data_IF_128683910183
#
_entry.id   IF_128683910183
#
_cell.length_a   1.000
_cell.length_b   1.000
_cell.length_c   1.000
_cell.angle_alpha   90.00
_cell.angle_beta   90.00
_cell.angle_gamma   90.00
#
_symmetry.space_group_name_H-M   'P 1'
#
loop_
_entity.id
_entity.type
_entity.pdbx_description
1 polymer ?
#
# COMPACT_ATOMS: atom_id res chain seq x y z
N UNK A 1 16.77 9.06 48.74
CA UNK A 1 16.44 10.02 47.51
C UNK A 1 14.95 9.63 46.04
N UNK A 2 14.20 9.91 46.97
CA UNK A 2 12.39 9.74 46.16
C UNK A 2 11.28 11.07 45.84
N UNK A 3 11.65 12.43 45.57
CA UNK A 3 10.71 13.34 45.78
C UNK A 3 10.55 13.77 44.56
N UNK A 4 11.24 13.67 43.64
CA UNK A 4 11.33 14.88 42.43
C UNK A 4 10.37 15.02 41.01
N UNK A 5 9.93 13.57 41.13
CA UNK A 5 9.06 13.26 40.09
C UNK A 5 7.41 14.22 39.84
N UNK A 6 6.98 14.62 40.54
CA UNK A 6 5.39 14.99 40.79
C UNK A 6 4.91 16.31 40.05
N UNK A 7 5.73 17.15 39.83
CA UNK A 7 5.47 18.82 39.33
C UNK A 7 5.28 18.78 38.00
N UNK A 8 5.64 17.88 36.73
CA UNK A 8 5.73 17.90 35.02
C UNK A 8 4.44 17.86 34.94
N UNK A 9 3.32 16.78 35.10
CA UNK A 9 2.54 16.82 34.51
C UNK A 9 0.89 17.76 33.90
N UNK A 10 0.98 18.99 35.29
CA UNK A 10 0.27 19.83 34.89
C UNK A 10 0.21 21.01 34.07
N UNK A 11 1.65 20.83 33.90
CA UNK A 11 2.21 21.90 32.41
C UNK A 11 2.20 21.54 31.06
N UNK A 12 2.03 20.13 30.67
CA UNK A 12 1.97 19.78 29.90
C UNK A 12 0.23 19.41 29.20
N UNK A 13 -0.33 19.49 30.20
CA UNK A 13 -1.88 19.53 29.63
C UNK A 13 -2.23 20.90 29.31
N UNK A 14 -1.76 22.06 30.00
CA UNK A 14 -2.36 23.39 29.29
C UNK A 14 -1.77 23.79 28.01
N UNK A 15 -0.73 23.28 27.43
CA UNK A 15 -0.30 23.62 26.28
C UNK A 15 -0.52 22.66 25.37
N UNK A 16 -1.42 21.62 25.00
CA UNK A 16 -1.91 20.82 24.16
C UNK A 16 -3.48 21.52 23.83
N UNK A 17 -4.08 21.87 25.33
CA UNK A 17 -5.58 23.15 25.27
C UNK A 17 -5.50 24.04 24.05
N UNK A 18 -4.50 25.25 24.19
CA UNK A 18 -3.74 26.27 23.52
C UNK A 18 -3.91 25.88 21.93
N UNK A 19 -3.18 24.85 21.67
CA UNK A 19 -2.87 24.40 19.84
C UNK A 19 -4.02 24.61 19.78
N UNK A 20 -5.45 23.71 20.24
CA UNK A 20 -6.56 23.08 19.80
C UNK A 20 -7.64 24.47 19.34
N UNK A 21 -7.51 25.71 19.69
CA UNK A 21 -8.03 26.75 19.70
C UNK A 21 -7.72 27.77 18.64
N UNK A 22 -6.36 26.95 18.09
CA UNK A 22 -5.98 28.01 16.48
C UNK A 22 -6.13 27.19 15.56
N UNK A 23 -6.59 25.87 15.36
CA UNK A 23 -7.22 25.48 14.19
C UNK A 23 -8.02 26.12 13.54
N UNK A 24 -7.10 26.92 12.23
CA UNK A 24 -8.74 27.50 11.60
C UNK A 24 -9.52 27.31 10.94
N UNK A 25 -10.77 27.00 10.96
CA UNK A 25 -12.02 26.78 10.51
C UNK A 25 -11.43 26.94 8.98
N UNK A 26 -10.51 26.25 8.17
CA UNK A 26 -10.91 26.18 6.83
C UNK A 26 -11.52 25.73 6.40
N UNK A 27 -12.90 26.73 5.93
CA UNK A 27 -13.79 26.56 5.47
C UNK A 27 -13.80 25.82 4.00
N UNK A 28 -14.36 24.19 4.24
CA UNK A 28 -13.69 23.74 2.69
C UNK A 28 -14.58 23.82 1.81
N UNK A 29 -15.48 25.09 1.12
CA UNK A 29 -16.47 24.88 0.70
C UNK A 29 -16.51 25.53 -0.94
N UNK A 30 -15.57 26.59 -1.32
CA UNK A 30 -15.16 26.44 -2.37
C UNK A 30 -14.17 26.61 -3.15
N UNK A 31 -13.55 25.20 -2.83
CA UNK A 31 -12.12 25.07 -3.68
C UNK A 31 -12.78 23.71 -4.92
N UNK A 32 -13.76 24.63 -5.95
CA UNK A 32 -13.69 23.65 -7.17
C UNK A 32 -12.72 23.35 -7.36
N UNK A 33 -11.90 22.58 -7.06
CA UNK A 33 -10.65 21.92 -7.69
C UNK A 33 -11.35 21.15 -9.19
N UNK A 34 -11.08 21.85 -10.29
CA UNK A 34 -11.29 20.89 -11.27
C UNK A 34 -10.61 19.86 -11.86
N UNK A 35 -10.91 18.82 -10.90
CA UNK A 35 -9.80 18.34 -10.83
C UNK A 35 -9.86 17.64 -12.19
N UNK A 36 -8.15 17.59 -13.11
CA UNK A 36 -7.37 17.69 -14.35
C UNK A 36 -8.57 15.68 -14.40
N UNK A 37 -8.77 16.17 -15.61
CA UNK A 37 -9.62 14.95 -16.37
C UNK A 37 -8.79 13.81 -16.93
N UNK A 38 -8.48 12.91 -15.75
CA UNK A 38 -7.47 11.93 -16.74
C UNK A 38 -7.96 11.58 -17.90
N UNK A 39 -7.50 11.53 -18.69
CA UNK A 39 -7.71 10.94 -20.31
C UNK A 39 -8.06 9.61 -20.44
N UNK A 40 -9.16 9.33 -20.65
CA UNK A 40 -9.65 7.94 -20.71
C UNK A 40 -9.74 7.48 -21.91
N UNK A 41 -8.86 6.06 -22.28
CA UNK A 41 -9.12 5.29 -23.13
C UNK A 41 -10.17 4.79 -23.56
N UNK A 42 -10.96 4.93 -23.08
CA UNK A 42 -12.61 3.87 -23.06
C UNK A 42 -13.54 4.56 -23.46
N UNK A 43 -14.75 4.32 -24.32
CA UNK A 43 -15.04 4.78 -25.09
C UNK A 43 -16.54 5.03 -23.72
N UNK A 44 -17.35 6.18 -23.85
CA UNK A 44 -18.36 6.18 -23.25
C UNK A 44 -19.49 5.40 -22.64
N UNK A 45 -19.69 4.46 -23.98
CA UNK A 45 -20.46 3.11 -22.93
C UNK A 45 -19.53 2.26 -22.10
N UNK A 46 -18.07 2.37 -22.10
CA UNK A 46 -17.67 1.41 -21.58
C UNK A 46 -16.85 1.70 -20.20
N UNK A 47 -18.13 3.12 -19.71
CA UNK A 47 -17.50 3.54 -18.28
C UNK A 47 -17.13 2.78 -16.63
N UNK A 48 -17.94 1.76 -16.97
CA UNK A 48 -17.74 0.34 -16.29
C UNK A 48 -16.04 -0.16 -15.91
N UNK A 49 -15.08 -0.07 -16.93
CA UNK A 49 -14.22 -0.78 -17.78
C UNK A 49 -12.98 0.27 -16.92
N UNK A 50 -13.52 1.49 -17.12
CA UNK A 50 -12.60 2.93 -16.57
C UNK A 50 -12.30 2.78 -14.85
N UNK A 51 -13.90 2.27 -14.21
CA UNK A 51 -13.94 2.76 -12.60
C UNK A 51 -13.42 1.57 -12.44
N UNK A 52 -13.53 0.57 -13.05
CA UNK A 52 -12.25 -0.59 -12.29
C UNK A 52 -11.12 -0.55 -12.53
N UNK A 53 -10.58 0.09 -13.87
CA UNK A 53 -9.18 0.61 -13.98
C UNK A 53 -8.99 1.61 -12.41
N UNK A 54 -9.56 2.58 -12.19
CA UNK A 54 -9.80 3.40 -11.26
C UNK A 54 -9.44 2.55 -10.22
N UNK A 55 -10.16 1.54 -9.60
CA UNK A 55 -10.24 0.53 -8.41
C UNK A 55 -8.98 0.09 -8.44
N UNK A 56 -8.44 -0.49 -9.64
CA UNK A 56 -7.48 -1.58 -9.31
C UNK A 56 -5.41 -0.58 -9.08
N UNK A 57 -5.91 0.56 -9.49
CA UNK A 57 -5.26 1.72 -9.46
C UNK A 57 -4.77 1.88 -8.14
N UNK A 58 -5.46 2.25 -7.45
CA UNK A 58 -5.90 2.48 -5.90
C UNK A 58 -5.98 1.27 -5.06
N UNK A 59 -6.35 -0.46 -5.49
CA UNK A 59 -5.62 -1.25 -4.69
C UNK A 59 -4.37 -1.48 -4.42
N UNK A 60 -3.52 -1.61 -6.03
CA UNK A 60 -2.47 -2.14 -6.18
C UNK A 60 -1.70 -1.90 -4.80
N UNK A 61 -1.31 -0.42 -4.35
CA UNK A 61 -0.44 -0.09 -3.24
C UNK A 61 -1.06 -0.59 -1.63
N UNK A 62 -2.04 -0.72 -1.47
CA UNK A 62 -2.08 -1.63 -0.59
C UNK A 62 -2.23 -2.86 -0.72
N UNK A 63 -2.20 -3.63 -2.20
CA UNK A 63 -1.57 -4.88 -1.81
C UNK A 63 -0.16 -5.41 -1.70
N UNK A 64 0.47 -4.62 -2.04
CA UNK A 64 2.15 -4.01 -2.15
C UNK A 64 2.34 -3.63 -0.20
N UNK A 65 1.20 -3.33 0.35
CA UNK A 65 1.53 -2.81 1.96
C UNK A 65 1.40 -3.69 2.70
N UNK A 66 0.08 -4.87 2.28
CA UNK A 66 -0.38 -6.48 2.66
C UNK A 66 0.68 -7.08 2.71
N UNK A 67 1.76 -7.37 1.34
CA UNK A 67 2.25 -8.17 0.80
C UNK A 67 3.84 -8.08 1.94
N UNK A 68 4.12 -6.76 2.13
CA UNK A 68 5.54 -5.95 2.40
C UNK A 68 4.86 -6.77 3.99
N UNK A 69 3.91 -6.33 4.85
CA UNK A 69 3.36 -6.74 6.21
C UNK A 69 3.44 -8.32 6.56
N UNK A 70 2.62 -9.18 5.83
CA UNK A 70 2.89 -10.62 5.69
C UNK A 70 4.58 -11.08 5.91
N UNK A 71 5.31 -10.46 4.94
CA UNK A 71 6.86 -10.84 4.60
C UNK A 71 7.34 -10.65 5.97
N UNK A 72 7.49 -9.52 6.31
CA UNK A 72 8.09 -8.48 7.66
C UNK A 72 7.66 -9.83 8.94
N UNK A 73 6.26 -9.86 8.85
CA UNK A 73 5.26 -10.56 9.95
C UNK A 73 5.94 -12.46 10.15
N UNK A 74 5.68 -12.88 9.01
CA UNK A 74 6.10 -14.38 8.72
C UNK A 74 7.74 -14.56 8.94
N UNK A 75 8.43 -15.54 9.74
CA UNK A 75 9.75 -16.01 9.33
C UNK A 75 9.66 -16.58 7.84
N UNK A 76 11.10 -16.32 6.93
CA UNK A 76 10.79 -16.51 5.73
C UNK A 76 11.00 -17.75 5.66
N UNK A 77 11.33 -18.71 6.90
CA UNK A 77 11.20 -20.55 5.92
C UNK A 77 9.81 -20.65 6.07
N UNK A 78 9.31 -20.37 7.10
CA UNK A 78 7.75 -20.35 7.09
C UNK A 78 6.89 -19.59 5.72
N UNK A 79 7.19 -18.42 5.36
CA UNK A 79 6.37 -18.01 4.13
C UNK A 79 7.06 -18.46 3.00
N UNK A 80 8.06 -19.14 3.13
CA UNK A 80 8.62 -19.79 1.46
C UNK A 80 7.88 -21.35 1.60
N UNK A 81 8.17 -22.35 2.91
CA UNK A 81 6.83 -23.16 2.69
C UNK A 81 5.63 -23.32 2.61
N UNK A 82 4.92 -21.78 3.02
CA UNK A 82 3.47 -21.64 2.47
C UNK A 82 3.46 -21.74 1.03
N UNK A 83 4.40 -20.65 0.39
CA UNK A 83 4.52 -20.60 -0.56
C UNK A 83 4.44 -21.63 -1.51
N UNK A 84 5.70 -22.17 -1.41
CA UNK A 84 5.59 -23.91 -1.84
C UNK A 84 4.03 -24.81 -2.04
N UNK A 85 3.90 -25.17 -0.61
CA UNK A 85 2.48 -26.00 -0.59
C UNK A 85 1.09 -25.40 -1.01
N UNK A 86 1.18 -23.94 -1.20
CA UNK A 86 -0.43 -23.29 -1.51
C UNK A 86 0.00 -22.41 -2.73
N UNK A 87 0.92 -22.64 -3.41
CA UNK A 87 1.36 -21.86 -4.83
C UNK A 87 1.41 -20.30 -4.63
N UNK A 88 2.06 -19.63 -5.33
CA UNK A 88 2.24 -17.95 -4.80
C UNK A 88 0.53 -17.55 -5.42
N UNK A 89 0.89 -16.27 -5.07
CA UNK A 89 0.03 -14.57 -5.62
C UNK A 89 -1.35 -15.34 -4.40
N UNK A 90 -2.59 -15.25 -5.06
CA UNK A 90 -3.82 -15.29 -4.51
C UNK A 90 -4.46 -16.39 -3.37
N UNK A 91 -3.88 -17.15 -3.75
CA UNK A 91 -4.12 -18.38 -3.23
C UNK A 91 -3.49 -18.84 -1.55
N UNK A 92 -2.26 -18.17 -1.08
CA UNK A 92 -2.03 -17.90 -0.55
C UNK A 92 -2.67 -17.17 0.30
N UNK A 93 -2.86 -16.11 0.17
CA UNK A 93 -3.65 -14.44 1.34
C UNK A 93 -5.14 -15.70 1.79
N UNK A 94 -5.52 -16.07 0.63
CA UNK A 94 -6.74 -16.69 1.02
C UNK A 94 -6.71 -17.60 1.86
N UNK A 95 -6.07 -18.72 2.13
CA UNK A 95 -5.51 -19.45 2.66
C UNK A 95 -5.57 -19.31 4.24
N UNK A 96 -3.99 -18.16 4.51
CA UNK A 96 -3.87 -17.44 5.24
C UNK A 96 -4.77 -16.76 6.20
N UNK A 97 -5.95 -16.55 5.49
CA UNK A 97 -7.19 -16.36 6.09
C UNK A 97 -8.25 -17.38 6.91
N UNK A 98 -7.69 -18.45 6.01
CA UNK A 98 -8.56 -19.25 6.75
C UNK A 98 -8.05 -20.47 7.71
N UNK A 99 -6.85 -20.14 7.72
CA UNK A 99 -5.92 -21.17 8.41
C UNK A 99 -6.58 -20.63 9.84
N UNK A 100 -6.57 -21.88 10.70
CA UNK A 100 -6.77 -21.89 12.57
C UNK A 100 -5.64 -21.47 12.69
N UNK A 101 -5.31 -21.12 14.06
CA UNK A 101 -4.46 -20.88 14.67
C UNK A 101 -3.52 -22.13 15.07
N UNK A 102 -5.20 -23.34 15.54
CA UNK A 102 -4.38 -24.63 15.76
C UNK A 102 -3.70 -25.31 15.00
N UNK A 103 -3.97 -25.22 13.30
CA UNK A 103 -3.30 -26.06 12.31
C UNK A 103 -2.07 -25.13 11.65
N UNK A 104 -1.97 -24.25 12.30
CA UNK A 104 -0.43 -23.76 12.43
C UNK A 104 0.23 -24.43 12.96
N UNK A 105 2.23 -24.53 12.08
CA UNK A 105 2.94 -25.07 12.80
C UNK A 105 3.36 -24.56 13.67
N UNK A 106 3.93 -24.87 14.98
CA UNK A 106 5.06 -24.85 16.50
C UNK A 106 5.92 -23.64 15.60
N UNK A 107 5.70 -22.35 16.73
CA UNK A 107 6.15 -21.22 15.92
C UNK A 107 5.63 -20.28 15.55
N UNK A 108 4.70 -20.60 14.50
CA UNK A 108 3.26 -19.68 13.84
C UNK A 108 2.66 -18.37 14.79
N UNK A 109 2.59 -18.65 15.95
CA UNK A 109 1.31 -18.01 16.73
C UNK A 109 1.09 -16.60 16.31
N UNK A 110 2.14 -15.78 17.06
CA UNK A 110 2.23 -14.60 17.33
C UNK A 110 2.04 -13.67 15.38
N UNK A 111 3.11 -14.52 14.49
CA UNK A 111 3.25 -13.85 13.13
C UNK A 111 2.18 -13.99 12.50
N UNK A 112 1.43 -15.23 12.60
CA UNK A 112 0.19 -15.91 11.64
C UNK A 112 -0.89 -14.64 11.82
N UNK A 113 -1.49 -13.99 13.17
CA UNK A 113 -2.27 -13.59 13.91
C UNK A 113 -1.82 -12.24 12.78
N UNK A 114 -0.52 -11.63 12.82
CA UNK A 114 -0.11 -10.12 12.08
C UNK A 114 -0.24 -10.07 10.94
N UNK A 115 -0.04 -11.15 10.40
CA UNK A 115 0.05 -11.26 8.81
C UNK A 115 -1.71 -11.40 8.22
N UNK A 116 -2.68 -12.41 9.46
CA UNK A 116 -4.15 -12.32 8.85
C UNK A 116 -4.67 -11.14 9.41
N UNK A 117 -4.44 -10.47 10.35
CA UNK A 117 -4.89 -8.99 10.57
C UNK A 117 -4.35 -7.91 9.29
N UNK A 118 -3.19 -7.81 8.67
CA UNK A 118 -2.46 -7.10 7.73
C UNK A 118 -3.58 -8.11 6.37
N UNK A 119 -4.04 -8.94 6.23
CA UNK A 119 -5.07 -9.62 5.25
C UNK A 119 -6.71 -8.99 5.62
N UNK A 120 -6.77 -9.20 6.53
CA UNK A 120 -7.98 -8.66 7.04
C UNK A 120 -8.31 -6.74 6.64
N UNK A 121 -7.27 -6.19 7.26
CA UNK A 121 -6.91 -4.78 6.87
C UNK A 121 -6.80 -4.32 5.26
N UNK A 122 -6.72 -4.94 4.42
CA UNK A 122 -6.77 -5.18 3.15
C UNK A 122 -7.92 -5.25 2.36
N UNK A 123 -8.50 -6.33 3.28
CA UNK A 123 -9.76 -6.82 2.44
C UNK A 123 -10.68 -5.61 2.91
N UNK A 124 -10.59 -4.92 4.10
CA UNK A 124 -11.78 -4.06 4.71
C UNK A 124 -11.36 -2.85 3.47
N UNK A 125 -9.93 -2.19 3.61
CA UNK A 125 -9.75 -0.92 2.36
C UNK A 125 -10.47 -1.31 1.36
N UNK A 126 -9.51 -2.35 0.59
CA UNK A 126 -9.72 -1.90 -0.50
C UNK A 126 -11.64 -2.65 -0.76
N UNK A 127 -12.48 -3.49 -0.08
CA UNK A 127 -13.64 -2.84 -0.48
C UNK A 127 -14.05 -1.85 -0.40
N UNK A 128 -14.10 -0.78 0.30
CA UNK A 128 -14.61 0.62 0.56
C UNK A 128 -13.63 1.80 -0.83
N UNK A 129 -13.14 0.84 -1.03
CA UNK A 129 -12.51 1.84 -2.16
C UNK A 129 -13.55 1.49 -3.35
N UNK A 130 -13.23 0.11 -3.70
CA UNK A 130 -14.54 -0.28 -4.97
C UNK A 130 -15.84 0.20 -4.43
N UNK A 131 -16.30 0.10 -3.67
CA UNK A 131 -17.72 1.00 -3.33
C UNK A 131 -17.58 2.29 -3.55
N UNK A 132 -16.66 2.83 -3.41
CA UNK A 132 -17.22 5.11 -3.75
C UNK A 132 -16.37 4.70 -5.16
N UNK A 133 -16.58 3.85 -6.13
CA UNK A 133 -16.25 3.99 -7.49
C UNK A 133 -17.70 3.81 -7.85
N UNK A 134 -18.73 3.77 -7.28
CA UNK A 134 -19.98 3.20 -7.36
C UNK A 134 -19.66 2.05 -7.97
N UNK A 135 -18.74 1.13 -7.42
CA UNK A 135 -18.98 -0.74 -8.07
C UNK A 135 -19.19 -1.48 -6.51
N UNK A 136 -20.03 -2.43 -6.81
CA UNK A 136 -20.25 -3.48 -6.21
C UNK A 136 -18.95 -4.35 -6.32
N UNK A 137 -18.89 -5.34 -4.99
CA UNK A 137 -17.81 -6.45 -5.13
C UNK A 137 -17.92 -7.28 -6.12
N UNK A 138 -19.33 -7.57 -6.22
CA UNK A 138 -20.06 -8.49 -6.90
C UNK A 138 -19.66 -8.47 -8.35
N UNK A 139 -19.81 -7.09 -9.15
CA UNK A 139 -19.58 -6.52 -10.27
C UNK A 139 -18.09 -6.38 -10.52
N UNK A 140 -17.21 -5.76 -9.42
CA UNK A 140 -16.11 -5.94 -9.22
C UNK A 140 -15.43 -6.89 -10.04
N UNK A 141 -15.86 -8.59 -9.54
CA UNK A 141 -15.05 -9.45 -9.56
C UNK A 141 -15.47 -9.93 -11.21
N UNK A 142 -16.90 -9.93 -10.99
CA UNK A 142 -17.37 -10.20 -12.94
C UNK A 142 -16.22 -9.59 -13.99
N UNK A 143 -16.45 -8.04 -13.83
CA UNK A 143 -15.45 -7.42 -14.80
C UNK A 143 -13.84 -8.06 -14.55
N UNK A 144 -13.23 -8.39 -13.57
CA UNK A 144 -12.17 -9.14 -13.42
C UNK A 144 -12.01 -10.50 -14.25
N UNK A 145 -13.23 -11.04 -14.27
CA UNK A 145 -13.24 -12.55 -15.18
C UNK A 145 -13.69 -11.98 -16.89
N UNK A 146 -14.19 -11.00 -16.98
CA UNK A 146 -14.27 -10.73 -18.17
C UNK A 146 -13.56 -10.20 -18.40
N UNK A 147 -12.30 -9.34 -17.83
CA UNK A 147 -10.92 -8.71 -18.38
C UNK A 147 -10.11 -9.35 -18.14
N UNK A 148 -9.79 -11.16 -17.85
CA UNK A 148 -8.98 -11.67 -17.75
C UNK A 148 -9.32 -12.72 -19.46
N UNK A 149 -10.81 -13.03 -19.54
CA UNK A 149 -10.76 -13.66 -20.60
C UNK A 149 -10.62 -12.72 -22.19
N UNK A 150 -10.38 -11.59 -22.06
CA UNK A 150 -10.04 -10.80 -23.32
C UNK A 150 -8.54 -10.09 -23.39
N UNK A 151 -7.47 -11.05 -23.86
CA UNK A 151 -6.22 -9.65 -23.99
C UNK A 151 -6.07 -8.24 -24.38
N UNK A 152 -6.51 -7.80 -24.84
CA UNK A 152 -6.98 -6.88 -25.40
C UNK A 152 -8.05 -5.63 -24.73
N UNK A 153 -8.85 -6.15 -24.11
CA UNK A 153 -9.53 -5.12 -22.54
C UNK A 153 -8.66 -5.36 -21.65
N UNK A 154 -7.76 -6.45 -21.22
CA UNK A 154 -6.54 -6.81 -20.16
C UNK A 154 -5.43 -5.39 -20.32
N UNK A 155 -4.96 -5.57 -21.71
CA UNK A 155 -3.90 -4.34 -22.18
C UNK A 155 -4.63 -2.92 -21.68
N UNK A 156 -5.77 -2.34 -22.24
CA UNK A 156 -6.47 -1.32 -21.85
C UNK A 156 -6.68 -0.86 -20.67
N UNK A 157 -7.57 -1.76 -19.90
CA UNK A 157 -7.73 -1.61 -18.09
C UNK A 157 -5.97 -1.89 -17.66
N UNK A 158 -5.41 -2.33 -17.76
CA UNK A 158 -4.12 -2.04 -17.32
C UNK A 158 -3.07 -1.29 -17.23
N UNK A 159 -3.47 -0.50 -18.83
CA UNK A 159 -2.36 0.78 -19.30
C UNK A 159 -3.66 2.40 -18.31
N UNK A 160 -4.65 2.03 -18.53
CA UNK A 160 -5.44 3.12 -17.88
C UNK A 160 -4.98 3.42 -16.17
N UNK A 161 -5.56 1.78 -15.68
CA UNK A 161 -4.71 1.42 -14.27
C UNK A 161 -3.44 2.48 -13.86
N UNK A 162 -2.74 2.15 -15.32
CA UNK A 162 -1.32 3.13 -15.01
C UNK A 162 -1.39 4.65 -15.04
N UNK A 163 -2.16 4.77 -15.89
CA UNK A 163 -2.83 6.26 -16.18
C UNK A 163 -3.38 7.23 -14.68
N UNK A 164 -3.97 6.58 -14.32
CA UNK A 164 -4.67 6.69 -12.75
C UNK A 164 -3.62 6.65 -11.89
N UNK A 165 -2.68 5.89 -11.85
CA UNK A 165 -1.72 5.97 -10.74
C UNK A 165 -0.85 7.04 -10.98
N UNK A 166 -0.22 7.22 -12.01
CA UNK A 166 0.65 8.51 -12.79
C UNK A 166 0.01 9.71 -12.48
N UNK A 167 -1.22 10.01 -12.82
CA UNK A 167 -1.93 11.00 -12.52
C UNK A 167 -2.05 11.48 -10.90
N UNK A 168 -2.28 10.40 -9.80
CA UNK A 168 -2.36 10.14 -8.27
C UNK A 168 -0.81 10.69 -8.05
N UNK A 169 0.36 10.28 -8.68
CA UNK A 169 1.43 10.71 -7.87
C UNK A 169 1.73 12.16 -8.99
N UNK A 170 1.74 12.85 -9.70
CA UNK A 170 1.59 13.91 -10.08
C UNK A 170 0.70 15.14 -9.12
N UNK A 171 -1.09 14.47 -8.77
CA UNK A 171 -1.54 15.60 -7.99
C UNK A 171 -1.20 15.54 -6.31
N UNK A 172 -0.80 14.67 -6.23
CA UNK A 172 0.15 14.91 -4.62
C UNK A 172 1.63 15.22 -5.03
N UNK A 173 2.19 15.94 -6.28
CA UNK A 173 3.35 16.19 -6.19
C UNK A 173 3.74 18.16 -6.85
N UNK A 174 2.91 18.87 -6.10
CA UNK A 174 3.50 20.55 -5.56
C UNK A 174 4.07 20.16 -5.31
N UNK A 175 5.49 19.34 -5.61
CA UNK A 175 6.66 19.03 -5.21
C UNK A 175 7.70 18.49 -6.52
N UNK A 176 8.40 18.65 -7.11
CA UNK A 176 8.78 18.56 -8.44
C UNK A 176 10.27 18.77 -7.87
N UNK A 177 11.16 17.55 -7.63
CA UNK A 177 12.14 17.54 -8.91
C UNK A 177 12.56 16.37 -9.98
N UNK A 178 12.67 16.97 -10.99
CA UNK A 178 12.85 16.13 -12.32
C UNK A 178 12.88 14.99 -11.97
N UNK A 179 12.54 14.43 -12.98
CA UNK A 179 12.65 12.66 -13.26
C UNK A 179 14.26 12.49 -13.78
N UNK A 180 15.28 12.54 -13.12
CA UNK A 180 16.43 12.74 -13.04
C UNK A 180 17.66 12.43 -11.79
N UNK A 181 17.06 11.57 -10.99
CA UNK A 181 17.41 10.72 -10.07
C UNK A 181 17.19 9.19 -9.20
N UNK A 182 15.64 9.18 -9.46
CA UNK A 182 15.14 8.09 -8.80
C UNK A 182 15.20 6.66 -9.30
N UNK A 183 15.90 6.42 -10.41
CA UNK A 183 16.18 4.97 -10.20
C UNK A 183 17.70 4.84 -9.61
N UNK A 184 18.23 4.55 -8.36
CA UNK A 184 19.19 4.32 -8.57
C UNK A 184 19.23 2.83 -8.66
N UNK A 185 20.26 2.29 -9.36
CA UNK A 185 20.61 1.16 -9.76
C UNK A 185 20.23 -0.10 -8.65
N UNK A 186 19.46 -1.02 -9.22
CA UNK A 186 19.61 -2.31 -8.37
C UNK A 186 20.46 -2.53 -7.64
N UNK A 187 20.91 -3.08 -6.11
CA UNK A 187 22.13 -3.47 -5.75
C UNK A 187 22.75 -4.56 -5.93
N UNK A 188 23.42 -4.98 -7.42
CA UNK A 188 23.99 -6.12 -7.42
C UNK A 188 24.39 -5.98 -9.25
N UNK A 189 24.52 -4.47 -9.79
CA UNK A 189 24.41 -4.29 -10.88
C UNK A 189 25.94 -3.52 -10.35
N UNK A 190 27.33 -4.20 -10.57
CA UNK A 190 28.40 -3.24 -10.38
C UNK A 190 29.25 -2.85 -10.97
N UNK A 191 30.25 -2.71 -10.50
CA UNK A 191 31.13 -2.22 -11.22
C UNK A 191 32.57 -1.51 -9.96
N UNK A 192 33.13 -2.23 -9.79
CA UNK A 192 34.86 -2.17 -8.53
C UNK A 192 35.35 -1.05 -8.79
N UNK A 193 36.60 -1.17 -8.01
CA UNK A 193 37.91 -0.94 -7.66
C UNK A 193 37.78 0.41 -7.21
N UNK A 194 38.44 0.77 -5.73
CA UNK A 194 39.96 1.23 -5.59
C UNK A 194 40.11 1.78 -4.33
N UNK A 195 40.95 1.07 -3.66
CA UNK A 195 42.52 2.04 -2.64
C UNK A 195 42.06 2.25 -1.47
N UNK A 196 43.08 1.84 -0.63
CA UNK A 196 43.35 2.78 0.24
C UNK A 196 43.25 2.15 1.85
N UNK A 197 43.78 1.45 2.60
CA UNK A 197 44.93 2.05 3.04
C UNK A 197 44.88 2.53 4.19
N UNK A 198 45.31 1.87 5.40
CA UNK A 198 45.74 3.06 6.62
C UNK A 198 45.57 2.54 8.05
N UNK A 199 46.48 2.20 8.97
CA UNK A 199 46.80 1.91 9.95
C UNK A 199 46.29 1.79 11.38
N UNK A 200 46.68 0.81 11.73
CA UNK A 200 47.81 0.71 13.17
C UNK A 200 47.05 1.69 14.05
N UNK A 201 46.70 1.26 15.44
CA UNK A 201 46.94 1.82 16.52
C UNK A 201 46.69 1.24 17.51
N UNK A 202 47.34 0.52 18.43
CA UNK A 202 47.62 -0.32 19.82
C UNK A 202 47.18 0.94 20.94
N UNK A 203 46.46 0.87 21.90
CA UNK A 203 47.47 0.49 23.19
C UNK A 203 46.08 -0.46 24.48
#
# INVERSE_FOLDING_TARGET
>A
MAACFRLSWKACILGMALVALFCPKVSAKDAVIKSPRVVTLFEPEEKEYDRYAAAISAIEPLRVERDQRVEETLNPFFFCWMKARWGGGSGLYARLLELAPEEAPPGAGPGLRRAQAACNAYLVKSSRVIQSLDLDVGRFNALSREVQASRDLKRRVTQQAYLYRVASELHDGERFPAFDAAYPPRPGAGVGAAGAAGAAGAT
#
